data_IF_818450378220
#
_entry.id   IF_818450378220
#
_cell.length_a   1.000
_cell.length_b   1.000
_cell.length_c   1.000
_cell.angle_alpha   90.00
_cell.angle_beta   90.00
_cell.angle_gamma   90.00
#
_symmetry.space_group_name_H-M   'P 1'
#
loop_
_entity.id
_entity.type
_entity.pdbx_description
1 polymer ?
#
# COMPACT_ATOMS: atom_id res chain seq x y z
N UNK A 1 48.64 4.52 50.80
CA UNK A 1 47.53 4.88 50.57
C UNK A 1 47.40 5.01 48.65
N UNK A 2 48.18 6.06 48.06
CA UNK A 2 48.49 6.55 46.50
C UNK A 2 48.55 5.37 45.61
N UNK A 3 49.39 4.04 46.22
CA UNK A 3 49.76 2.77 45.13
C UNK A 3 48.16 2.02 44.93
N UNK A 4 47.24 1.84 45.40
CA UNK A 4 46.16 1.34 44.87
C UNK A 4 45.33 1.83 44.57
N UNK A 5 45.06 3.32 44.71
CA UNK A 5 44.28 4.02 43.86
C UNK A 5 44.53 4.34 42.07
N UNK A 6 45.90 4.08 42.19
CA UNK A 6 46.62 3.75 40.59
C UNK A 6 46.11 2.58 39.92
N UNK A 7 46.67 1.27 41.08
CA UNK A 7 46.23 -0.09 40.19
C UNK A 7 44.81 0.04 39.86
N UNK A 8 43.60 0.36 40.81
CA UNK A 8 42.24 0.02 40.28
C UNK A 8 42.02 1.01 38.93
N UNK A 9 42.61 2.19 38.76
CA UNK A 9 42.13 3.55 37.38
C UNK A 9 43.19 2.24 36.24
N UNK A 10 43.87 1.40 36.32
CA UNK A 10 44.78 1.08 35.31
C UNK A 10 43.64 -0.30 35.01
N UNK A 11 43.05 -1.03 35.77
CA UNK A 11 42.19 -2.50 35.55
C UNK A 11 40.59 -1.81 35.00
N UNK A 12 40.42 -0.75 35.31
CA UNK A 12 38.91 0.23 34.97
C UNK A 12 39.37 0.42 33.58
N UNK A 13 40.50 0.94 33.04
CA UNK A 13 40.85 1.22 31.86
C UNK A 13 40.95 -0.09 30.64
N UNK A 14 41.87 -0.99 31.18
CA UNK A 14 41.80 -2.40 30.23
C UNK A 14 40.07 -3.21 30.23
N UNK A 15 39.31 -3.47 30.96
CA UNK A 15 38.16 -3.58 30.59
C UNK A 15 37.32 -2.82 29.78
N UNK A 16 37.38 -1.35 30.31
CA UNK A 16 36.84 -0.71 29.01
C UNK A 16 37.43 -0.95 27.50
N UNK A 17 38.90 -0.66 27.54
CA UNK A 17 39.34 -1.07 26.23
C UNK A 17 39.33 -2.42 25.64
N UNK A 18 38.87 -3.37 26.50
CA UNK A 18 38.75 -4.94 25.81
C UNK A 18 37.03 -4.80 25.30
N UNK A 19 36.19 -4.16 26.51
CA UNK A 19 34.76 -4.24 25.80
C UNK A 19 34.72 -3.19 24.62
N UNK A 20 35.47 -2.52 24.87
CA UNK A 20 35.24 -1.74 23.01
C UNK A 20 35.96 -2.09 22.32
N UNK A 21 37.23 -3.10 22.51
CA UNK A 21 37.53 -3.67 21.48
C UNK A 21 37.17 -4.76 20.68
N UNK A 22 36.44 -5.66 21.39
CA UNK A 22 35.79 -7.28 21.07
C UNK A 22 34.06 -6.94 21.23
N UNK A 23 33.33 -5.91 22.07
CA UNK A 23 32.38 -6.07 21.87
C UNK A 23 31.72 -4.84 20.48
N UNK A 24 32.15 -3.43 20.62
CA UNK A 24 32.33 -2.88 19.57
C UNK A 24 31.73 -3.25 18.33
N UNK A 25 32.54 -4.18 17.45
CA UNK A 25 32.67 -4.71 16.13
C UNK A 25 31.43 -5.26 16.14
N UNK A 26 30.79 -6.47 17.43
CA UNK A 26 29.89 -7.42 17.66
C UNK A 26 28.76 -6.42 17.64
N UNK A 27 28.12 -5.24 18.03
CA UNK A 27 27.20 -4.54 18.28
C UNK A 27 26.82 -3.84 16.75
N UNK A 28 28.67 -3.18 16.03
CA UNK A 28 28.02 -2.76 14.86
C UNK A 28 27.35 -3.96 14.03
N UNK A 29 27.83 -5.06 13.82
CA UNK A 29 27.35 -6.11 13.06
C UNK A 29 25.89 -6.76 13.22
N UNK A 30 25.50 -6.63 14.55
CA UNK A 30 24.07 -6.69 14.73
C UNK A 30 23.35 -5.80 14.91
N UNK A 31 23.30 -4.50 14.57
CA UNK A 31 23.15 -3.43 14.31
C UNK A 31 22.80 -3.24 12.94
N UNK A 32 23.64 -3.52 11.88
CA UNK A 32 24.10 -3.49 10.29
C UNK A 32 22.83 -4.66 10.06
N UNK A 33 22.97 -5.98 10.88
CA UNK A 33 22.19 -7.47 10.26
C UNK A 33 20.72 -6.93 11.00
N UNK A 34 20.40 -6.10 12.07
CA UNK A 34 18.73 -5.80 12.28
C UNK A 34 18.28 -4.56 11.16
N UNK A 35 19.24 -3.60 10.96
CA UNK A 35 18.88 -2.85 9.59
C UNK A 35 18.09 -3.90 8.18
N UNK A 36 19.38 -4.65 8.13
CA UNK A 36 18.99 -5.33 7.01
C UNK A 36 17.93 -6.15 7.22
N UNK A 37 17.33 -6.86 7.93
CA UNK A 37 16.52 -7.39 8.19
C UNK A 37 14.97 -6.92 8.14
N UNK A 38 14.92 -5.43 9.18
CA UNK A 38 14.14 -4.41 8.58
C UNK A 38 13.81 -4.31 7.70
N UNK A 39 14.64 -3.67 6.65
CA UNK A 39 14.69 -3.41 5.10
C UNK A 39 13.57 -4.34 4.31
N UNK A 40 14.45 -5.75 4.94
CA UNK A 40 13.32 -6.79 4.02
C UNK A 40 12.58 -7.22 4.59
N UNK A 41 11.88 -6.95 5.72
CA UNK A 41 10.86 -6.96 5.91
C UNK A 41 9.51 -6.18 5.62
N UNK A 42 10.07 -5.04 5.68
CA UNK A 42 9.35 -3.81 5.19
C UNK A 42 9.22 -4.15 3.21
N UNK A 43 10.27 -4.50 2.84
CA UNK A 43 10.40 -4.43 1.54
C UNK A 43 9.07 -5.62 0.80
N UNK A 44 8.99 -6.59 1.62
CA UNK A 44 8.17 -7.84 1.76
C UNK A 44 7.09 -7.57 2.03
N UNK A 45 6.34 -6.69 2.88
CA UNK A 45 5.38 -6.18 2.98
C UNK A 45 4.56 -5.93 2.16
N UNK A 46 5.11 -4.39 2.02
CA UNK A 46 4.71 -3.40 0.92
C UNK A 46 4.10 -4.50 -0.64
N UNK A 47 5.41 -5.24 -0.72
CA UNK A 47 5.33 -5.82 -2.11
C UNK A 47 3.82 -6.91 -2.26
N UNK A 48 3.61 -7.33 -1.00
CA UNK A 48 2.60 -8.22 -0.40
C UNK A 48 1.42 -7.60 -0.53
N UNK A 49 1.27 -6.75 -0.13
CA UNK A 49 0.45 -5.68 -0.21
C UNK A 49 -0.52 -5.29 -1.39
N UNK A 50 0.51 -5.06 -2.19
CA UNK A 50 0.42 -4.14 -3.63
C UNK A 50 -0.27 -5.12 -4.25
N UNK A 51 0.59 -6.68 -3.92
CA UNK A 51 -0.02 -8.07 -5.10
C UNK A 51 -1.18 -8.37 -4.30
N UNK A 52 -1.46 -8.20 -3.42
CA UNK A 52 -3.08 -8.47 -2.71
C UNK A 52 -4.10 -7.56 -2.99
N UNK A 53 -3.52 -5.87 -3.02
CA UNK A 53 -4.84 -4.78 -3.69
C UNK A 53 -5.05 -5.04 -4.99
N UNK A 54 -3.69 -5.99 -5.92
CA UNK A 54 -4.01 -5.70 -7.01
C UNK A 54 -5.00 -7.10 -7.88
N UNK A 55 -4.55 -8.29 -6.93
CA UNK A 55 -5.31 -9.45 -6.82
C UNK A 55 -6.84 -9.08 -6.59
N UNK A 56 -7.42 -8.47 -5.69
CA UNK A 56 -8.56 -7.64 -5.39
C UNK A 56 -8.91 -6.87 -6.30
N UNK A 57 -8.11 -5.85 -6.81
CA UNK A 57 -9.05 -5.39 -8.07
C UNK A 57 -9.27 -6.12 -9.44
N UNK A 58 -7.96 -7.08 -9.83
CA UNK A 58 -8.44 -8.50 -10.72
C UNK A 58 -10.09 -9.17 -10.20
N UNK A 59 -10.11 -9.41 -9.14
CA UNK A 59 -11.12 -10.53 -8.89
C UNK A 59 -12.51 -9.63 -8.77
N UNK A 60 -12.48 -8.71 -8.55
CA UNK A 60 -13.67 -7.69 -8.02
C UNK A 60 -14.24 -6.80 -9.42
N UNK A 61 -13.51 -6.70 -10.33
CA UNK A 61 -13.59 -6.44 -11.74
C UNK A 61 -14.22 -7.31 -12.62
N UNK A 62 -13.82 -9.09 -12.71
CA UNK A 62 -13.85 -9.97 -13.17
C UNK A 62 -15.51 -10.29 -12.23
N UNK A 63 -16.01 -10.53 -10.93
CA UNK A 63 -17.12 -10.48 -11.05
C UNK A 63 -18.21 -9.06 -11.02
N UNK A 64 -17.69 -7.91 -11.33
CA UNK A 64 -18.68 -7.02 -11.47
C UNK A 64 -19.44 -7.25 -13.26
N UNK A 65 -17.59 -7.40 -13.99
CA UNK A 65 -18.36 -7.62 -15.27
C UNK A 65 -18.83 -8.98 -15.43
N UNK A 66 -18.98 -9.71 -15.19
CA UNK A 66 -19.26 -11.19 -15.07
C UNK A 66 -20.66 -11.49 -14.34
N UNK A 67 -20.74 -10.43 -13.36
CA UNK A 67 -22.61 -11.25 -12.74
C UNK A 67 -23.35 -9.67 -11.78
N UNK A 68 -22.45 -8.69 -12.36
CA UNK A 68 -23.36 -7.33 -11.47
C UNK A 68 -23.67 -7.02 -12.55
N UNK A 69 -23.23 -6.02 -13.63
CA UNK A 69 -23.39 -5.77 -14.49
C UNK A 69 -24.32 -6.25 -15.54
N UNK A 70 -25.57 -5.78 -15.84
CA UNK A 70 -26.39 -6.59 -16.50
C UNK A 70 -26.69 -5.95 -18.12
N UNK A 71 -26.53 -4.47 -18.01
CA UNK A 71 -26.28 -3.50 -18.84
C UNK A 71 -25.94 -2.48 -18.95
N UNK A 72 -25.76 -1.72 -19.74
CA UNK A 72 -24.87 -0.21 -19.95
C UNK A 72 -25.25 0.19 -19.02
N UNK A 73 -27.03 0.71 -19.03
CA UNK A 73 -27.55 1.57 -18.35
C UNK A 73 -27.68 1.66 -16.98
N UNK A 74 -27.56 0.55 -16.38
CA UNK A 74 -27.83 -0.10 -15.08
C UNK A 74 -25.91 -0.07 -14.34
N UNK A 75 -25.18 0.20 -15.46
CA UNK A 75 -23.74 0.15 -14.63
C UNK A 75 -23.71 1.34 -13.46
N UNK A 76 -24.70 2.22 -13.47
CA UNK A 76 -24.43 3.53 -12.06
C UNK A 76 -24.68 2.75 -10.91
N UNK A 77 -26.16 2.35 -11.21
CA UNK A 77 -26.65 1.32 -10.03
C UNK A 77 -26.06 0.03 -9.36
N UNK A 78 -25.91 -0.52 -10.18
CA UNK A 78 -24.81 -1.69 -10.33
C UNK A 78 -23.82 -1.08 -9.15
N UNK A 79 -22.89 -0.22 -9.96
CA UNK A 79 -21.62 0.05 -9.00
C UNK A 79 -21.93 0.79 -7.73
N UNK A 80 -22.83 1.26 -7.14
CA UNK A 80 -23.76 2.00 -6.22
C UNK A 80 -24.13 0.77 -5.44
N UNK A 81 -24.20 -0.16 -5.75
CA UNK A 81 -25.43 -1.62 -4.81
C UNK A 81 -23.93 -1.88 -4.58
N UNK A 82 -23.16 -1.91 -5.67
CA UNK A 82 -21.55 -3.05 -4.78
C UNK A 82 -21.27 -2.28 -4.26
N UNK A 83 -20.78 -0.74 -4.52
CA UNK A 83 -19.87 -0.08 -3.32
C UNK A 83 -20.50 0.32 -1.96
N UNK A 84 -22.00 0.22 -1.82
CA UNK A 84 -22.88 -0.19 -0.86
C UNK A 84 -22.49 -1.20 0.13
N UNK A 85 -22.52 -2.91 -0.47
CA UNK A 85 -22.08 -4.00 -0.04
C UNK A 85 -20.48 -4.20 0.00
N UNK A 86 -19.70 -3.33 0.56
CA UNK A 86 -18.12 -3.19 0.07
C UNK A 86 -17.94 -3.47 1.46
N UNK A 87 -18.08 -4.65 2.34
CA UNK A 87 -17.25 -4.47 3.09
C UNK A 87 -16.01 -3.92 4.23
N UNK A 88 -15.11 -3.83 3.01
CA UNK A 88 -13.42 -3.87 3.45
C UNK A 88 -13.44 -1.94 3.33
N UNK A 89 -14.59 -1.23 3.95
CA UNK A 89 -14.72 0.21 3.56
C UNK A 89 -13.66 1.16 3.98
N UNK A 90 -13.52 0.36 5.55
CA UNK A 90 -12.57 0.90 6.68
C UNK A 90 -11.02 1.03 6.34
N UNK A 91 -10.69 0.48 5.13
CA UNK A 91 -9.28 0.18 4.99
C UNK A 91 -9.12 0.48 3.66
N UNK A 92 -9.68 0.38 2.70
CA UNK A 92 -9.51 0.13 1.05
C UNK A 92 -10.90 0.67 0.74
N UNK A 93 -10.74 2.15 0.01
CA UNK A 93 -11.76 2.92 -0.45
C UNK A 93 -11.84 2.27 -1.84
N UNK A 94 -12.73 1.90 -2.23
CA UNK A 94 -13.49 1.44 -3.76
C UNK A 94 -13.70 2.65 -4.21
N UNK A 95 -13.41 2.46 -5.59
CA UNK A 95 -13.99 3.76 -6.63
C UNK A 95 -14.54 3.22 -8.19
N UNK A 96 -15.25 3.97 -8.66
CA UNK A 96 -16.24 3.41 -9.95
C UNK A 96 -15.83 4.68 -10.64
N UNK A 97 -14.84 4.56 -11.93
CA UNK A 97 -14.66 5.46 -12.43
C UNK A 97 -15.25 5.04 -14.12
N UNK A 98 -15.40 6.49 -14.67
CA UNK A 98 -16.27 5.82 -16.34
C UNK A 98 -14.49 5.92 -17.10
N UNK A 99 -15.05 5.71 -18.01
CA UNK A 99 -13.76 6.05 -18.88
C UNK A 99 -13.12 6.77 -19.51
N UNK A 100 -13.46 8.34 -18.69
CA UNK A 100 -12.49 9.32 -19.09
C UNK A 100 -11.72 9.47 -17.21
N UNK A 101 -11.70 8.52 -16.95
CA UNK A 101 -11.14 8.16 -15.08
C UNK A 101 -11.87 9.54 -14.15
N UNK A 102 -13.14 9.89 -14.48
CA UNK A 102 -13.44 10.56 -13.30
C UNK A 102 -14.45 9.63 -12.37
N UNK A 103 -14.66 9.89 -11.14
CA UNK A 103 -15.21 9.34 -10.41
C UNK A 103 -16.52 9.71 -10.25
N UNK A 104 -17.32 7.92 -10.45
CA UNK A 104 -18.87 8.06 -10.10
C UNK A 104 -19.42 7.79 -9.04
N UNK A 105 -18.82 6.21 -8.34
CA UNK A 105 -19.32 6.54 -7.23
C UNK A 105 -17.83 5.79 -6.51
N UNK A 106 -18.18 5.79 -5.17
CA UNK A 106 -17.06 6.12 -4.46
C UNK A 106 -17.69 5.25 -3.28
N UNK A 107 -16.78 4.28 -1.96
CA UNK A 107 -17.53 4.43 -0.68
C UNK A 107 -16.63 5.30 -0.25
N UNK A 108 -15.82 5.72 -0.33
CA UNK A 108 -14.80 7.16 0.75
C UNK A 108 -14.18 7.73 0.62
N UNK A 109 -14.00 8.91 0.95
CA UNK A 109 -12.72 9.82 0.52
C UNK A 109 -12.90 10.70 -0.49
N UNK A 110 -12.78 10.30 -1.88
CA UNK A 110 -12.97 11.08 -2.75
C UNK A 110 -14.19 11.41 -3.24
N UNK A 111 -14.63 13.16 -3.38
CA UNK A 111 -15.81 13.58 -4.22
C UNK A 111 -15.97 12.92 -5.27
N UNK A 112 -17.33 12.51 -5.35
CA UNK A 112 -18.20 11.70 -6.69
C UNK A 112 -17.43 13.13 -7.29
N UNK A 113 -17.36 13.30 -8.95
CA UNK A 113 -17.09 14.36 -9.90
C UNK A 113 -15.15 14.67 -10.29
N UNK A 114 -14.92 14.32 -9.28
CA UNK A 114 -13.03 14.25 -9.48
C UNK A 114 -12.44 13.42 -10.20
N UNK A 115 -11.20 13.95 -9.98
CA UNK A 115 -10.58 12.46 -11.56
C UNK A 115 -9.06 12.54 -10.25
N UNK A 116 -8.97 11.68 -10.17
CA UNK A 116 -7.60 11.27 -9.24
C UNK A 116 -6.77 11.74 -10.16
N UNK A 117 -6.59 11.33 -11.12
CA UNK A 117 -5.58 12.02 -12.02
C UNK A 117 -4.09 10.64 -11.80
N UNK A 118 -4.01 9.49 -11.61
CA UNK A 118 -2.93 8.93 -10.99
C UNK A 118 -2.87 7.77 -11.95
N UNK A 119 -1.55 7.64 -13.11
CA UNK A 119 -0.93 6.88 -14.03
C UNK A 119 -1.93 5.46 -14.28
N UNK A 120 -2.39 4.75 -13.06
CA UNK A 120 -2.53 3.34 -13.12
C UNK A 120 -3.72 3.39 -13.32
N UNK A 121 -4.97 4.20 -13.65
CA UNK A 121 -6.07 4.44 -14.23
C UNK A 121 -6.24 4.20 -15.53
N UNK A 122 -4.87 5.57 -16.19
CA UNK A 122 -4.98 5.89 -17.76
C UNK A 122 -4.23 4.54 -18.69
N UNK A 123 -2.75 3.51 -17.68
CA UNK A 123 -2.39 2.21 -18.25
C UNK A 123 -3.33 1.26 -18.29
N UNK A 124 -4.13 1.34 -17.12
CA UNK A 124 -5.52 -0.14 -17.09
C UNK A 124 -6.62 0.20 -18.23
N UNK A 125 -6.74 1.24 -18.57
CA UNK A 125 -7.52 1.37 -20.03
C UNK A 125 -6.69 1.50 -21.07
N UNK A 126 -5.73 1.76 -21.62
CA UNK A 126 -4.82 1.41 -22.94
C UNK A 126 -4.40 0.14 -22.73
N UNK A 127 -4.38 -0.47 -21.74
CA UNK A 127 -3.55 -1.61 -21.78
C UNK A 127 -4.25 -3.15 -21.63
N UNK A 128 -5.27 -2.36 -21.25
CA UNK A 128 -6.75 -3.41 -20.73
C UNK A 128 -5.98 -4.54 -19.19
N UNK A 129 -5.13 -4.23 -18.78
CA UNK A 129 -4.56 -5.11 -17.78
C UNK A 129 -4.52 -4.43 -16.43
N UNK A 130 -4.49 -4.89 -15.66
CA UNK A 130 -4.31 -4.77 -13.85
C UNK A 130 -3.13 -3.49 -14.04
N UNK A 131 -3.39 -2.78 -13.23
CA UNK A 131 -1.95 -1.73 -13.01
C UNK A 131 -2.52 -0.90 -11.48
N UNK A 132 -1.21 -1.05 -10.99
CA UNK A 132 -0.97 -0.44 -9.75
C UNK A 132 -0.21 0.89 -9.83
N UNK A 133 0.19 1.53 -8.70
CA UNK A 133 0.80 2.80 -8.74
C UNK A 133 0.81 3.15 -7.15
N UNK A 134 1.69 3.46 -6.94
CA UNK A 134 2.37 3.60 -5.35
C UNK A 134 2.47 4.91 -5.62
N UNK A 135 2.29 6.33 -4.93
CA UNK A 135 2.56 7.21 -4.63
C UNK A 135 2.03 8.36 -3.46
N UNK A 136 1.38 9.70 -4.33
CA UNK A 136 0.54 10.59 -3.80
C UNK A 136 -0.30 9.94 -4.27
N UNK A 137 -1.60 10.56 -3.74
CA UNK A 137 -3.52 11.17 -4.36
C UNK A 137 -3.17 12.46 -4.80
N UNK A 138 -3.34 12.65 -6.34
CA UNK A 138 -3.39 14.48 -6.57
C UNK A 138 -4.47 15.00 -5.89
N UNK A 139 -5.27 14.55 -5.43
CA UNK A 139 -6.80 14.92 -4.83
C UNK A 139 -6.63 15.16 -3.69
N UNK A 140 -5.99 14.07 -2.59
CA UNK A 140 -5.53 14.46 -0.91
C UNK A 140 -4.49 14.83 -0.75
N UNK A 141 -3.65 14.71 -1.71
CA UNK A 141 -2.20 14.49 -1.17
C UNK A 141 -1.53 13.36 -0.24
N UNK A 142 -2.29 12.41 -0.16
CA UNK A 142 -2.21 11.07 0.76
C UNK A 142 -0.89 10.36 0.30
N UNK A 143 -0.37 9.60 0.79
CA UNK A 143 0.36 8.38 0.37
C UNK A 143 -0.60 7.43 0.06
N UNK A 144 -0.31 6.69 -1.47
CA UNK A 144 -1.41 5.68 -1.38
C UNK A 144 -0.65 4.78 -1.91
N UNK A 145 -1.50 3.19 -2.11
CA UNK A 145 -1.18 2.76 -2.62
C UNK A 145 -2.61 1.77 -3.61
N UNK A 146 -2.86 1.92 -4.71
CA UNK A 146 -3.91 2.17 -5.64
C UNK A 146 -3.83 0.88 -6.99
N UNK A 147 -4.29 0.21 -7.24
CA UNK A 147 -4.83 -0.52 -8.00
C UNK A 147 -6.28 -0.41 -8.87
N UNK A 148 -5.92 -0.44 -10.06
CA UNK A 148 -6.97 -0.42 -11.18
C UNK A 148 -7.58 -1.59 -12.39
N UNK A 149 -8.50 -1.98 -12.39
CA UNK A 149 -8.66 -2.97 -13.53
C UNK A 149 -10.03 -2.64 -14.30
N UNK A 150 -10.11 -2.83 -15.26
CA UNK A 150 -11.28 -2.79 -16.43
C UNK A 150 -12.64 -3.10 -16.34
N UNK A 151 -13.76 -2.10 -16.47
CA UNK A 151 -14.84 -2.88 -16.22
C UNK A 151 -15.26 -3.06 -17.62
N UNK A 152 -15.89 -3.97 -18.45
CA UNK A 152 -16.08 -4.09 -20.05
C UNK A 152 -17.66 -4.63 -19.72
N UNK A 153 -18.95 -4.45 -20.81
CA UNK A 153 -19.49 -4.68 -21.20
C UNK A 153 -19.56 -5.07 -22.87
N UNK A 154 -19.65 -6.44 -22.97
CA UNK A 154 -19.81 -6.87 -24.21
C UNK A 154 -18.27 -6.44 -25.15
N UNK A 155 -17.52 -6.32 -24.44
CA UNK A 155 -15.86 -6.08 -24.77
C UNK A 155 -15.65 -4.73 -25.36
N UNK A 156 -16.80 -3.60 -24.55
CA UNK A 156 -16.38 -2.11 -24.70
C UNK A 156 -15.98 -2.33 -23.57
N UNK A 157 -15.28 -0.86 -22.96
CA UNK A 157 -14.79 -0.62 -21.93
C UNK A 157 -15.92 0.79 -21.37
N UNK A 158 -16.59 0.60 -20.54
CA UNK A 158 -17.46 1.11 -19.33
C UNK A 158 -17.09 1.96 -18.41
N UNK A 159 -16.17 1.44 -17.98
CA UNK A 159 -14.85 2.29 -17.32
C UNK A 159 -14.11 1.23 -16.07
N UNK A 160 -13.60 2.10 -14.97
CA UNK A 160 -12.64 1.49 -13.92
C UNK A 160 -12.84 1.38 -12.82
N UNK A 161 -12.60 0.05 -12.18
CA UNK A 161 -12.79 -0.36 -10.90
C UNK A 161 -11.15 -0.21 -10.42
N UNK A 162 -11.56 0.96 -9.37
CA UNK A 162 -10.26 1.18 -8.12
C UNK A 162 -10.05 0.96 -6.95
N UNK A 163 -9.23 0.03 -6.06
CA UNK A 163 -8.74 0.27 -4.97
C UNK A 163 -7.89 1.05 -4.68
N UNK A 164 -7.63 1.69 -3.45
CA UNK A 164 -7.46 2.29 -3.11
C UNK A 164 -6.82 2.33 -1.56
N UNK A 165 -5.80 2.03 -1.18
CA UNK A 165 -5.40 2.27 0.18
C UNK A 165 -4.83 3.28 0.65
N UNK A 166 -4.50 3.84 1.61
CA UNK A 166 -3.68 5.06 2.42
C UNK A 166 -2.37 3.74 3.01
N UNK A 167 -1.03 4.79 2.72
CA UNK A 167 0.37 3.57 3.02
C UNK A 167 0.36 3.84 4.58
N UNK A 168 0.06 4.63 5.27
CA UNK A 168 0.08 4.79 6.91
C UNK A 168 -1.40 3.94 7.34
N UNK A 169 -2.13 3.74 6.93
CA UNK A 169 -2.83 2.17 7.15
C UNK A 169 -2.41 1.48 7.42
N UNK A 170 -1.32 0.51 5.93
CA UNK A 170 -0.24 -0.32 6.01
C UNK A 170 0.88 -0.19 7.23
N UNK A 171 1.24 0.91 7.27
CA UNK A 171 2.08 1.45 8.77
C UNK A 171 2.00 0.90 9.58
N UNK A 172 0.79 1.20 10.49
CA UNK A 172 -0.04 0.64 11.37
C UNK A 172 0.09 -0.75 11.37
N UNK A 173 -0.19 -0.76 10.76
CA UNK A 173 -0.25 -2.78 10.94
C UNK A 173 0.92 -3.64 11.11
N UNK A 174 2.10 -2.98 10.32
CA UNK A 174 3.54 -3.14 10.80
C UNK A 174 4.12 -2.83 11.60
N UNK A 175 3.51 -1.80 12.33
CA UNK A 175 3.76 -1.64 14.08
C UNK A 175 2.88 -2.43 15.21
N UNK A 176 2.43 -3.16 14.63
CA UNK A 176 1.48 -4.00 15.88
C UNK A 176 1.62 -5.38 15.60
N UNK A 177 2.36 -5.90 14.60
CA UNK A 177 3.11 -7.18 14.31
C UNK A 177 4.41 -7.70 15.35
#
# INVERSE_FOLDING_TARGET
MLTLAKKVKKVQGLKRRWLTGSMGPVLVILLLVGVLISVGFASSYYNSARSALRAKAAAGADYFNTYVMTSYREYYRSATVYAAAFDDGDRIELQFLNSSGRVEVTTRGVTVGTYPGTPEIYSAIESGEVKDYVGRDVVTGERIMAASSLLKFNGQVVGVMRYVTAIGNIDRQVLLT
#
